data_IF_956048483134
#
_entry.id   IF_956048483134
#
_cell.length_a   1.000
_cell.length_b   1.000
_cell.length_c   1.000
_cell.angle_alpha   90.00
_cell.angle_beta   90.00
_cell.angle_gamma   90.00
#
_symmetry.space_group_name_H-M   'P 1'
#
loop_
_entity.id
_entity.type
_entity.pdbx_description
1 polymer ?
#
# COMPACT_ATOMS: atom_id res chain seq x y z
N UNK A 1 -11.13 -2.37 33.76
CA UNK A 1 -9.88 -1.77 33.30
C UNK A 1 -10.25 -1.53 31.41
N UNK A 2 -10.52 -0.28 30.56
CA UNK A 2 -10.44 -0.05 29.53
C UNK A 2 -8.92 -0.38 28.99
N UNK A 3 -8.57 -0.96 27.66
CA UNK A 3 -8.06 -0.67 27.11
C UNK A 3 -7.56 0.50 26.68
N UNK A 4 -6.31 0.97 27.34
CA UNK A 4 -5.51 1.91 27.52
C UNK A 4 -4.41 1.76 26.20
N UNK A 5 -5.19 2.03 25.11
CA UNK A 5 -4.05 1.66 24.07
C UNK A 5 -3.38 2.43 23.88
N UNK A 6 -1.37 2.30 23.95
CA UNK A 6 -0.56 3.43 24.19
C UNK A 6 -1.12 4.86 23.45
N UNK A 7 -0.87 5.72 23.46
CA UNK A 7 -0.30 6.83 22.87
C UNK A 7 0.50 6.71 21.54
N UNK A 8 1.62 6.18 21.77
CA UNK A 8 2.66 5.52 20.89
C UNK A 8 1.77 5.13 19.51
N UNK A 9 1.04 4.26 19.77
CA UNK A 9 -0.19 3.09 19.02
C UNK A 9 -1.07 4.06 18.39
N UNK A 10 -1.81 4.58 19.44
CA UNK A 10 -2.83 5.37 18.78
C UNK A 10 -2.43 6.63 17.29
N UNK A 11 -1.09 6.70 18.13
CA UNK A 11 -0.12 7.79 16.89
C UNK A 11 0.16 6.87 15.28
N UNK A 12 1.09 5.85 15.47
CA UNK A 12 0.83 4.86 14.20
C UNK A 12 -0.04 4.75 14.06
N UNK A 13 -1.48 4.72 14.86
CA UNK A 13 -2.63 4.32 13.90
C UNK A 13 -2.92 5.27 13.04
N UNK A 14 -2.78 6.70 13.57
CA UNK A 14 -3.17 8.07 12.32
C UNK A 14 -2.72 7.87 11.15
N UNK A 15 -1.14 7.91 11.97
CA UNK A 15 -0.03 7.35 10.35
C UNK A 15 -0.62 6.31 9.57
N UNK A 16 -0.69 5.55 9.44
CA UNK A 16 -1.03 4.09 9.00
C UNK A 16 -2.60 4.60 8.44
N UNK A 17 -3.60 5.14 8.81
CA UNK A 17 -4.65 5.30 8.50
C UNK A 17 -4.62 6.79 7.28
N UNK A 18 -3.89 7.84 7.56
CA UNK A 18 -3.69 8.87 6.72
C UNK A 18 -3.03 8.66 5.40
N UNK A 19 -1.72 7.66 5.59
CA UNK A 19 -0.80 7.49 4.83
C UNK A 19 -1.97 6.56 3.61
N UNK A 20 -2.45 5.43 4.20
CA UNK A 20 -3.68 4.69 3.08
C UNK A 20 -4.49 5.70 2.75
N UNK A 21 -4.84 6.60 3.28
CA UNK A 21 -5.71 7.64 2.28
C UNK A 21 -4.97 8.25 1.32
N UNK A 22 -3.92 8.66 1.78
CA UNK A 22 -2.76 9.33 0.19
C UNK A 22 -2.62 8.11 -1.05
N UNK A 23 -2.70 6.96 -0.07
CA UNK A 23 -2.68 5.58 -1.56
C UNK A 23 -3.95 6.09 -1.95
N UNK A 24 -4.91 5.69 -1.26
CA UNK A 24 -6.12 6.00 -1.86
C UNK A 24 -6.62 7.13 -3.22
N UNK A 25 -5.67 8.29 -2.48
CA UNK A 25 -6.03 9.46 -3.69
C UNK A 25 -4.54 8.78 -5.29
N UNK A 26 -3.39 8.46 -4.18
CA UNK A 26 -2.89 7.80 -5.40
C UNK A 26 -3.54 6.79 -6.06
N UNK A 27 -4.73 6.09 -6.19
CA UNK A 27 -5.43 5.34 -7.15
C UNK A 27 -6.33 5.95 -7.78
N UNK A 28 -6.82 7.43 -7.27
CA UNK A 28 -7.97 8.23 -8.22
C UNK A 28 -6.83 9.22 -9.53
N UNK A 29 -5.67 9.16 -9.04
CA UNK A 29 -4.61 9.88 -9.99
C UNK A 29 -4.37 8.85 -11.21
N UNK A 30 -4.22 7.95 -10.55
CA UNK A 30 -4.19 6.50 -11.33
C UNK A 30 -5.08 6.09 -12.39
N UNK A 31 -6.89 6.91 -11.96
CA UNK A 31 -7.70 6.22 -12.22
C UNK A 31 -8.44 7.84 -13.76
N UNK A 32 -7.66 8.58 -13.03
CA UNK A 32 -7.45 9.88 -13.80
C UNK A 32 -6.33 9.73 -14.92
N UNK A 33 -5.38 9.14 -14.79
CA UNK A 33 -4.07 9.09 -16.45
C UNK A 33 -4.79 7.86 -17.01
N UNK A 34 -5.53 6.55 -16.63
CA UNK A 34 -6.34 5.61 -17.48
C UNK A 34 -7.31 6.39 -18.40
N UNK A 35 -8.09 7.25 -17.63
CA UNK A 35 -9.09 7.86 -18.47
C UNK A 35 -8.73 8.66 -19.11
N UNK A 36 -7.43 9.38 -19.20
CA UNK A 36 -7.11 10.23 -19.70
C UNK A 36 -6.38 9.36 -21.42
N UNK A 37 -5.61 8.60 -20.77
CA UNK A 37 -4.89 7.63 -22.00
C UNK A 37 -5.88 6.44 -22.34
N UNK A 38 -6.61 6.44 -22.20
CA UNK A 38 -7.75 5.14 -23.33
C UNK A 38 -8.45 6.78 -24.12
N UNK A 39 -8.61 7.72 -23.46
CA UNK A 39 -9.78 8.41 -24.31
C UNK A 39 -8.48 9.55 -25.61
N UNK A 40 -7.41 9.53 -25.24
CA UNK A 40 -6.28 10.23 -26.11
C UNK A 40 -6.11 11.49 -25.33
N UNK A 41 -6.64 12.21 -24.47
CA UNK A 41 -6.72 13.84 -24.15
C UNK A 41 -7.85 13.93 -23.03
N UNK A 42 -8.12 14.96 -22.66
CA UNK A 42 -9.72 15.23 -21.59
C UNK A 42 -10.45 15.95 -21.71
N UNK A 43 -11.89 15.44 -21.55
CA UNK A 43 -12.75 16.26 -22.12
C UNK A 43 -13.29 17.24 -20.52
N UNK A 44 -13.33 18.51 -20.76
CA UNK A 44 -13.58 19.34 -20.08
C UNK A 44 -14.55 19.87 -20.48
N UNK A 45 -16.21 19.51 -20.97
CA UNK A 45 -17.03 20.12 -21.53
C UNK A 45 -17.50 18.76 -22.35
N UNK A 46 -18.82 18.37 -22.96
CA UNK A 46 -19.19 17.37 -23.55
C UNK A 46 -19.10 17.91 -24.79
N UNK A 47 -17.99 17.02 -25.61
CA UNK A 47 -17.63 17.43 -26.95
C UNK A 47 -16.28 18.32 -27.45
N UNK A 48 -16.17 18.42 -26.20
CA UNK A 48 -14.59 19.46 -26.59
C UNK A 48 -13.46 18.94 -25.39
N UNK A 49 -12.48 17.54 -26.44
CA UNK A 49 -11.61 17.28 -25.96
C UNK A 49 -10.38 17.52 -26.28
N UNK A 50 -9.45 18.34 -25.17
CA UNK A 50 -8.19 18.66 -25.11
C UNK A 50 -6.97 17.36 -25.32
N UNK A 51 -7.11 17.20 -26.89
CA UNK A 51 -5.92 16.46 -26.95
C UNK A 51 -4.54 16.36 -26.49
N UNK A 52 -3.94 15.10 -25.89
CA UNK A 52 -2.70 14.73 -25.47
C UNK A 52 -2.68 13.40 -25.60
N UNK A 53 -1.28 12.74 -25.41
CA UNK A 53 -0.83 11.85 -25.24
C UNK A 53 0.08 11.51 -23.92
N UNK A 54 -0.74 9.96 -23.03
CA UNK A 54 0.01 10.04 -21.77
C UNK A 54 1.44 8.72 -22.35
N UNK A 55 2.17 8.11 -21.69
CA UNK A 55 3.06 6.94 -22.08
C UNK A 55 2.75 6.15 -21.09
N UNK A 56 3.16 5.44 -21.58
CA UNK A 56 2.62 3.67 -20.48
C UNK A 56 1.76 3.07 -21.62
N UNK A 57 0.69 2.47 -20.51
CA UNK A 57 0.22 1.39 -21.51
C UNK A 57 -1.07 1.39 -20.41
N UNK A 58 -2.27 1.06 -21.36
CA UNK A 58 -3.62 0.59 -20.68
C UNK A 58 -3.53 -0.22 -19.47
N UNK A 59 -2.96 -1.46 -19.42
CA UNK A 59 -2.65 -2.33 -18.50
C UNK A 59 -1.74 -1.73 -17.53
N UNK A 60 -1.00 -1.15 -17.55
CA UNK A 60 -0.10 -0.30 -16.60
C UNK A 60 -0.76 0.61 -15.83
N UNK A 61 -1.81 1.56 -16.73
CA UNK A 61 -2.82 2.45 -15.56
C UNK A 61 -3.64 1.69 -14.87
N UNK A 62 -4.25 0.83 -15.67
CA UNK A 62 -5.13 0.13 -14.89
C UNK A 62 -4.63 -0.66 -13.25
N UNK A 63 -3.26 -0.59 -13.59
CA UNK A 63 -2.36 -1.09 -12.23
C UNK A 63 -2.07 -0.02 -11.51
N UNK A 64 -1.72 1.22 -11.91
CA UNK A 64 -1.78 2.34 -11.24
C UNK A 64 -2.97 3.01 -10.74
N UNK A 65 -4.12 2.92 -11.27
CA UNK A 65 -5.49 2.66 -10.76
C UNK A 65 -6.00 1.90 -9.27
N UNK A 66 -5.62 0.45 -9.83
CA UNK A 66 -6.17 -0.28 -8.50
C UNK A 66 -4.99 -0.89 -7.53
N UNK A 67 -3.75 -1.18 -7.86
CA UNK A 67 -2.66 -1.47 -6.92
C UNK A 67 -2.66 -0.57 -5.87
N UNK A 68 -2.84 1.07 -5.79
CA UNK A 68 -2.88 1.44 -4.74
C UNK A 68 -3.78 1.65 -3.78
N UNK A 69 -5.10 1.12 -4.53
CA UNK A 69 -6.03 0.63 -3.00
C UNK A 69 -5.68 -0.57 -2.47
N UNK A 70 -5.66 -1.49 -3.00
CA UNK A 70 -5.01 -2.91 -2.11
C UNK A 70 -4.15 -2.75 -1.28
N UNK A 71 -3.01 -1.97 -1.54
CA UNK A 71 -1.43 -1.33 -0.83
C UNK A 71 -2.37 -0.33 0.43
N UNK A 72 -3.13 0.40 0.17
CA UNK A 72 -3.99 1.42 1.15
C UNK A 72 -5.00 0.75 1.91
N UNK A 73 -5.65 -0.59 1.50
CA UNK A 73 -6.42 -1.18 2.71
C UNK A 73 -5.63 -2.33 3.52
N UNK A 74 -4.90 -2.82 2.88
CA UNK A 74 -3.69 -3.40 3.50
C UNK A 74 -2.29 -2.52 4.79
N UNK A 75 -2.42 -1.21 4.38
CA UNK A 75 -1.73 -0.64 5.44
C UNK A 75 -2.43 0.06 6.66
N UNK A 76 -4.11 0.44 6.38
CA UNK A 76 -5.15 0.75 7.09
C UNK A 76 -5.41 -0.23 7.56
N UNK A 77 -5.81 -1.40 7.07
CA UNK A 77 -6.08 -2.84 8.45
C UNK A 77 -4.94 -3.17 9.27
N UNK A 78 -3.72 -2.92 8.57
CA UNK A 78 -2.51 -3.22 9.76
C UNK A 78 -2.64 -2.20 10.86
N UNK A 79 -2.87 -0.52 10.53
CA UNK A 79 -2.91 0.08 11.22
C UNK A 79 -4.14 0.04 12.45
N UNK A 80 -5.76 -0.22 11.79
CA UNK A 80 -6.87 -0.86 12.55
C UNK A 80 -6.40 -2.00 13.70
N UNK A 81 -5.69 -3.11 12.88
CA UNK A 81 -5.53 -4.12 13.86
C UNK A 81 -4.33 -4.07 14.72
N UNK A 82 -3.22 -3.14 14.86
CA UNK A 82 -2.33 -3.15 15.95
C UNK A 82 -2.86 -3.20 17.21
N UNK A 83 -3.57 -1.88 17.29
CA UNK A 83 -4.37 -1.64 19.19
C UNK A 83 -4.57 -2.64 19.66
N UNK A 84 -5.41 -4.12 18.78
CA UNK A 84 -6.05 -5.33 19.30
C UNK A 84 -4.61 -6.21 19.29
N UNK A 85 -4.15 -6.19 19.05
CA UNK A 85 -2.66 -6.94 18.91
C UNK A 85 -1.73 -6.66 20.31
N UNK A 86 -1.14 -7.58 21.44
CA UNK A 86 -0.82 -7.66 22.12
C UNK A 86 0.78 -7.46 21.92
N UNK A 87 1.35 -6.31 21.33
CA UNK A 87 2.39 -6.16 21.06
C UNK A 87 3.03 -5.14 21.47
N UNK A 88 4.28 -5.50 21.85
CA UNK A 88 5.26 -4.41 22.73
C UNK A 88 5.41 -2.99 21.58
N UNK A 89 4.71 -1.61 22.34
CA UNK A 89 4.92 -0.29 21.49
C UNK A 89 6.60 -0.42 20.16
N UNK A 90 7.60 -0.58 20.76
CA UNK A 90 8.37 -0.67 19.89
C UNK A 90 8.04 -1.33 18.68
N UNK A 91 8.00 -3.02 19.41
CA UNK A 91 7.53 -3.67 17.65
C UNK A 91 6.26 -3.54 16.94
N UNK A 92 5.29 -2.71 17.85
CA UNK A 92 3.89 -2.55 16.80
C UNK A 92 4.33 -1.04 15.69
N UNK A 93 5.67 -0.52 16.21
CA UNK A 93 6.53 1.17 15.51
C UNK A 93 6.87 0.15 14.28
N UNK A 94 7.75 -0.41 14.70
CA UNK A 94 8.98 -0.89 13.43
C UNK A 94 7.64 -1.75 12.22
N UNK A 95 6.88 -2.87 13.06
CA UNK A 95 6.35 -3.59 12.03
C UNK A 95 4.96 -2.47 10.96
N UNK A 96 4.20 -1.74 11.56
CA UNK A 96 3.86 -0.60 11.45
C UNK A 96 4.28 0.22 9.66
N UNK A 97 5.64 0.46 10.48
CA UNK A 97 6.46 1.28 9.73
C UNK A 97 6.77 0.51 8.16
N UNK A 98 7.38 -0.93 8.14
CA UNK A 98 7.81 -1.80 7.31
C UNK A 98 6.52 -1.71 6.61
N UNK A 99 5.45 -2.03 6.51
CA UNK A 99 4.20 -2.35 5.80
C UNK A 99 4.23 -1.26 5.08
N UNK A 100 3.72 0.24 5.79
CA UNK A 100 3.55 1.42 5.48
C UNK A 100 4.55 1.53 4.38
N UNK A 101 5.44 1.49 4.05
CA UNK A 101 7.03 1.67 3.36
C UNK A 101 6.81 0.49 2.36
N UNK A 102 6.35 -0.59 2.62
CA UNK A 102 6.16 -1.82 1.70
C UNK A 102 4.68 -0.91 0.62
N UNK A 103 3.94 -0.40 1.26
CA UNK A 103 2.43 0.09 0.80
C UNK A 103 3.30 1.15 -0.83
N UNK A 104 3.89 2.31 0.34
CA UNK A 104 4.62 3.01 -0.71
C UNK A 104 5.51 2.80 -1.65
N UNK A 105 6.28 1.89 -1.42
CA UNK A 105 7.04 1.05 -2.77
C UNK A 105 5.81 0.36 -3.93
N UNK A 106 5.30 -0.25 -3.13
CA UNK A 106 4.66 -1.17 -4.48
C UNK A 106 3.52 0.41 -5.34
N UNK A 107 2.94 1.64 -4.63
CA UNK A 107 2.42 2.69 -5.37
C UNK A 107 3.78 3.23 -6.39
N UNK A 108 4.74 3.16 -5.43
CA UNK A 108 5.47 4.00 -7.14
C UNK A 108 6.08 3.24 -7.88
N UNK A 109 6.19 1.46 -7.34
CA UNK A 109 6.24 0.63 -8.51
C UNK A 109 5.74 0.53 -9.91
N UNK A 110 3.65 0.41 -8.81
CA UNK A 110 2.94 0.73 -10.31
C UNK A 110 3.16 2.01 -11.35
N UNK A 111 3.47 3.12 -10.69
CA UNK A 111 4.02 4.80 -11.30
C UNK A 111 5.22 4.43 -12.57
N UNK A 112 6.42 3.67 -11.83
CA UNK A 112 7.49 4.03 -12.72
C UNK A 112 8.11 2.66 -14.01
N UNK A 113 6.92 1.80 -13.10
CA UNK A 113 6.73 0.19 -13.87
C UNK A 113 6.04 0.86 -15.24
N UNK A 114 4.51 1.67 -15.21
CA UNK A 114 3.99 1.78 -16.54
C UNK A 114 5.01 2.92 -17.76
N UNK A 115 5.92 3.16 -16.85
CA UNK A 115 6.52 4.33 -17.75
C UNK A 115 8.44 3.31 -17.86
N UNK A 116 8.25 2.17 -17.95
CA UNK A 116 9.55 2.01 -17.53
C UNK A 116 9.48 0.99 -19.00
N UNK A 117 10.40 0.39 -19.73
CA UNK A 117 10.47 -0.33 -20.70
C UNK A 117 10.34 -1.87 -20.29
N UNK A 118 10.75 -2.22 -18.84
CA UNK A 118 11.29 -3.51 -18.57
C UNK A 118 9.80 -3.58 -17.79
N UNK A 119 9.01 -2.62 -17.55
CA UNK A 119 7.80 -2.52 -16.44
C UNK A 119 8.13 -2.15 -14.77
N UNK A 120 9.68 -2.39 -14.87
CA UNK A 120 10.45 -2.10 -13.53
C UNK A 120 10.59 -3.67 -12.92
N UNK A 121 10.25 -4.83 -13.75
CA UNK A 121 10.56 -6.05 -13.46
C UNK A 121 12.10 -6.55 -13.10
N UNK A 122 13.09 -5.96 -13.66
CA UNK A 122 14.53 -6.11 -13.83
C UNK A 122 15.27 -4.65 -13.27
N UNK A 123 16.21 -5.31 -13.19
CA UNK A 123 17.82 -4.22 -12.74
C UNK A 123 18.40 -4.02 -13.82
N UNK A 124 18.45 -4.94 -14.79
CA UNK A 124 18.93 -5.08 -16.07
C UNK A 124 18.23 -5.63 -17.54
N UNK A 125 18.59 -5.54 -18.28
CA UNK A 125 17.49 -5.78 -19.48
C UNK A 125 16.99 -6.99 -19.31
N UNK A 126 15.56 -7.24 -19.86
CA UNK A 126 14.71 -8.52 -19.82
C UNK A 126 14.35 -8.46 -21.35
N UNK A 127 13.41 -9.61 -20.78
CA UNK A 127 12.99 -9.79 -22.27
C UNK A 127 11.64 -8.58 -22.58
N UNK A 128 11.22 -8.06 -22.01
CA UNK A 128 10.37 -7.10 -21.66
C UNK A 128 11.30 -5.57 -22.59
N UNK A 129 12.39 -5.02 -22.34
CA UNK A 129 13.16 -4.22 -22.53
C UNK A 129 14.69 -3.94 -21.53
N UNK A 130 15.11 -2.92 -22.34
CA UNK A 130 16.17 -2.31 -21.47
C UNK A 130 15.80 -1.92 -20.24
N UNK A 131 17.15 -1.71 -19.01
CA UNK A 131 16.47 -1.31 -17.68
C UNK A 131 16.77 0.44 -17.94
N UNK A 132 16.42 1.07 -17.33
CA UNK A 132 16.65 2.07 -17.11
C UNK A 132 16.40 2.72 -15.69
N UNK A 133 16.37 4.07 -15.38
CA UNK A 133 16.00 4.86 -14.07
C UNK A 133 14.68 4.73 -13.55
N UNK A 134 13.67 4.47 -14.09
CA UNK A 134 12.47 4.06 -13.63
C UNK A 134 12.31 2.46 -13.26
N UNK A 135 13.04 1.85 -13.76
CA UNK A 135 13.19 0.95 -13.77
C UNK A 135 13.92 0.21 -12.33
N UNK A 136 15.00 0.65 -11.94
CA UNK A 136 15.67 0.96 -10.19
C UNK A 136 14.59 1.66 -9.81
N UNK A 137 13.84 2.81 -9.85
CA UNK A 137 13.04 3.18 -8.66
C UNK A 137 12.06 2.19 -8.45
N UNK A 138 11.07 1.84 -9.52
CA UNK A 138 10.26 1.01 -9.68
C UNK A 138 10.48 -0.31 -8.33
N UNK A 139 11.70 -0.82 -8.78
CA UNK A 139 11.72 -2.45 -7.99
C UNK A 139 12.43 -2.76 -7.10
N UNK A 140 13.63 -1.65 -6.98
CA UNK A 140 14.62 -1.50 -5.30
C UNK A 140 13.30 -1.26 -4.02
N UNK A 141 12.91 -0.40 -3.82
CA UNK A 141 12.07 0.07 -3.11
C UNK A 141 11.21 -1.59 -2.54
N UNK A 142 10.39 -1.60 -3.69
CA UNK A 142 9.58 -2.56 -3.73
C UNK A 142 10.08 -4.07 -3.08
N UNK A 143 11.11 -4.55 -4.22
CA UNK A 143 11.89 -5.30 -3.54
C UNK A 143 12.31 -5.42 -2.51
N UNK A 144 12.95 -4.33 -1.86
CA UNK A 144 13.59 -4.45 -0.39
C UNK A 144 12.20 -4.39 0.88
N UNK A 145 11.28 -3.28 0.75
CA UNK A 145 10.34 -3.60 1.67
C UNK A 145 9.27 -4.27 1.28
N UNK A 146 9.06 -5.67 -0.11
CA UNK A 146 8.22 -6.03 0.20
C UNK A 146 8.91 -7.87 0.61
N UNK A 147 9.81 -7.63 0.47
CA UNK A 147 10.85 -9.17 1.30
C UNK A 147 10.77 -8.93 3.16
N UNK A 148 10.61 -7.47 3.70
CA UNK A 148 10.62 -7.37 4.84
C UNK A 148 9.22 -7.13 5.05
N UNK A 149 7.88 -7.02 4.43
CA UNK A 149 6.51 -7.09 4.48
C UNK A 149 6.23 -8.47 4.60
N UNK A 150 6.97 -9.59 3.84
CA UNK A 150 6.57 -10.78 4.27
C UNK A 150 6.79 -10.93 5.42
N UNK A 151 8.40 -10.78 6.33
CA UNK A 151 8.47 -10.71 7.78
C UNK A 151 7.51 -10.34 8.70
N UNK A 152 7.24 -8.74 8.28
CA UNK A 152 6.33 -8.53 9.05
C UNK A 152 4.75 -9.09 9.42
N UNK A 153 3.96 -9.26 8.72
CA UNK A 153 2.81 -10.02 8.40
C UNK A 153 3.03 -11.31 8.90
N UNK A 154 3.83 -12.08 8.93
CA UNK A 154 4.73 -13.60 9.58
C UNK A 154 4.45 -13.03 11.11
N UNK A 155 5.03 -12.25 11.65
CA UNK A 155 4.47 -11.81 13.15
C UNK A 155 3.49 -11.44 13.26
N UNK A 156 2.97 -10.31 12.66
CA UNK A 156 1.58 -9.69 13.01
C UNK A 156 0.77 -11.21 12.86
N UNK A 157 0.35 -12.15 12.34
CA UNK A 157 -0.58 -13.44 11.91
C UNK A 157 0.54 -13.83 12.91
N UNK A 158 1.37 -14.34 13.52
CA UNK A 158 1.52 -15.20 14.86
C UNK A 158 1.08 -14.49 16.25
N UNK A 159 1.19 -13.52 16.29
CA UNK A 159 0.64 -12.55 17.40
C UNK A 159 -0.89 -12.57 17.28
N UNK A 160 -1.77 -12.44 15.95
CA UNK A 160 -2.59 -12.50 15.70
C UNK A 160 -3.72 -13.93 16.17
N UNK A 161 -3.04 -15.13 16.05
CA UNK A 161 -3.61 -16.65 16.00
C UNK A 161 -2.60 -16.74 17.43
N UNK A 162 -1.73 -16.73 17.79
CA UNK A 162 -1.16 -17.30 19.11
C UNK A 162 -1.13 -15.97 20.42
N UNK A 163 -1.80 -14.95 20.22
CA UNK A 163 -1.03 -13.83 21.10
C UNK A 163 -2.30 -14.57 22.00
N UNK A 164 -1.47 -14.09 23.80
CA UNK A 164 -2.80 -14.56 24.69
C UNK A 164 -3.78 -13.58 24.29
N UNK A 165 -4.77 -14.48 24.38
CA UNK A 165 -6.11 -14.30 24.15
C UNK A 165 -7.44 -13.55 24.74
N UNK A 166 -7.93 -12.44 24.59
CA UNK A 166 -8.66 -11.77 25.62
C UNK A 166 -10.06 -12.38 25.50
N UNK A 167 -10.86 -13.91 26.12
CA UNK A 167 -11.67 -14.23 26.66
C UNK A 167 -11.75 -14.05 27.73
N UNK A 168 -12.58 -12.93 28.27
CA UNK A 168 -13.08 -12.45 29.68
C UNK A 168 -14.00 -13.51 29.89
N UNK A 169 -13.45 -14.15 31.10
CA UNK A 169 -14.46 -14.91 31.98
C UNK A 169 -15.97 -14.51 31.92
N UNK A 170 -16.69 -14.70 31.19
CA UNK A 170 -18.40 -14.52 31.48
C UNK A 170 -18.51 -14.96 33.29
N UNK A 171 -18.35 -13.76 34.10
CA UNK A 171 -18.93 -13.97 35.14
C UNK A 171 -20.92 -14.59 35.02
N UNK A 172 -20.73 -15.71 35.10
CA UNK A 172 -22.13 -16.36 35.10
C UNK A 172 -22.47 -16.17 36.37
N UNK A 173 -23.15 -14.86 36.46
CA UNK A 173 -23.91 -14.37 37.99
C UNK A 173 -24.94 -15.78 38.34
N UNK A 174 -24.78 -16.94 39.31
CA UNK A 174 -25.25 -17.37 39.87
C UNK A 174 -26.35 -16.20 40.44
N UNK A 175 -28.00 -16.62 40.08
CA UNK A 175 -29.31 -16.33 40.91
C UNK A 175 -29.73 -17.33 41.32
#
# INVERSE_FOLDING_TARGET
MSMDVSSAQQTLRRTLLGHGAWMLLSSLVGGLGLWCFILGGFEIIPGFIVKFSLPGSEQGWVRCHTGPVANALMVMGTGLAIPHLELPDGLAEKLGWIVMMDGWSNVGFYFFGNISPNRGLAFGTSRLGPSNIFSILALGPAYFFGVLAMGAFAVLGYHALYGPSHTKPTLRKSH
#
